data_IF_360804006873
#
_entry.id   IF_360804006873
#
_cell.length_a   1.000
_cell.length_b   1.000
_cell.length_c   1.000
_cell.angle_alpha   90.00
_cell.angle_beta   90.00
_cell.angle_gamma   90.00
#
_symmetry.space_group_name_H-M   'P 1'
#
loop_
_entity.id
_entity.type
_entity.pdbx_description
1 polymer ?
#
# COMPACT_ATOMS: atom_id res chain seq x y z
N UNK A 1 2.63 -5.45 -13.14
CA UNK A 1 3.22 -4.44 -12.94
C UNK A 1 3.42 -4.75 -11.22
N UNK A 2 4.04 -4.48 -10.57
CA UNK A 2 4.35 -4.81 -8.91
C UNK A 2 3.16 -3.88 -8.17
N UNK A 3 2.49 -5.03 -7.31
CA UNK A 3 1.57 -4.12 -6.01
C UNK A 3 1.43 -5.03 -4.66
N UNK A 4 1.30 -3.41 -3.75
CA UNK A 4 1.10 -4.82 -2.26
C UNK A 4 0.07 -6.11 -2.91
N UNK A 5 0.35 -6.79 -1.76
CA UNK A 5 -0.17 -8.14 -1.70
C UNK A 5 -1.65 -7.65 -1.55
N UNK A 6 -2.70 -8.55 -1.31
CA UNK A 6 -4.01 -7.87 -1.02
C UNK A 6 -4.41 -8.33 0.88
N UNK A 7 -4.58 -7.05 1.60
CA UNK A 7 -4.38 -6.71 2.74
C UNK A 7 -2.93 -7.08 3.46
N UNK A 8 -1.99 -6.39 2.83
CA UNK A 8 -0.78 -6.12 3.29
C UNK A 8 -0.95 -4.22 3.22
N UNK A 9 -0.31 -3.61 3.99
CA UNK A 9 0.21 -2.57 4.13
C UNK A 9 1.46 -2.33 3.78
N UNK A 10 1.89 -1.11 3.38
CA UNK A 10 3.17 -0.37 3.86
C UNK A 10 3.02 0.98 3.88
N UNK A 11 3.62 1.40 5.45
CA UNK A 11 3.20 2.73 5.92
C UNK A 11 4.55 3.40 6.71
N UNK A 12 4.56 4.90 6.95
CA UNK A 12 5.44 5.20 7.54
C UNK A 12 4.72 5.38 8.93
N UNK A 13 5.09 4.87 10.04
CA UNK A 13 5.31 5.15 11.43
C UNK A 13 5.89 6.05 12.06
N UNK A 14 4.86 6.94 13.60
CA UNK A 14 5.20 7.89 13.97
C UNK A 14 7.36 8.15 14.59
N UNK A 15 7.72 6.85 14.84
CA UNK A 15 8.91 6.65 14.96
C UNK A 15 10.27 6.93 14.24
N UNK A 16 9.46 7.46 12.21
CA UNK A 16 10.60 7.55 11.48
C UNK A 16 10.90 6.04 10.67
N UNK A 17 10.25 5.01 11.86
CA UNK A 17 10.52 3.64 10.91
C UNK A 17 9.24 3.29 10.01
N UNK A 18 9.29 2.88 8.86
CA UNK A 18 8.26 2.01 7.86
C UNK A 18 7.81 0.73 8.86
N UNK A 19 7.11 0.33 8.32
CA UNK A 19 6.11 -0.85 8.73
C UNK A 19 5.70 -1.38 7.71
N UNK A 20 5.60 -2.61 7.50
CA UNK A 20 4.13 -3.36 7.04
C UNK A 20 3.83 -4.34 7.95
N UNK A 21 2.32 -4.30 7.38
CA UNK A 21 1.30 -5.02 8.14
C UNK A 21 0.65 -5.98 7.14
N UNK A 22 0.43 -7.40 7.89
CA UNK A 22 -0.47 -8.44 7.44
C UNK A 22 -1.22 -8.58 7.52
N UNK A 23 -2.55 -9.42 6.58
CA UNK A 23 -3.90 -9.89 6.71
C UNK A 23 -4.03 -10.49 8.36
N UNK A 24 -3.04 -10.93 8.75
CA UNK A 24 -3.04 -11.83 9.95
C UNK A 24 -2.48 -11.02 11.17
N UNK A 25 -3.22 -9.27 11.07
CA UNK A 25 -2.25 -8.21 12.21
C UNK A 25 -0.76 -8.44 12.66
N UNK A 26 0.06 -8.69 12.05
CA UNK A 26 1.16 -8.47 12.34
C UNK A 26 1.75 -7.59 11.69
N UNK A 27 2.71 -6.70 12.67
CA UNK A 27 3.27 -5.67 11.61
C UNK A 27 5.19 -5.91 12.57
N UNK A 28 5.58 -5.97 10.85
CA UNK A 28 6.87 -5.85 10.91
C UNK A 28 7.36 -4.75 10.57
N UNK A 29 8.94 -4.43 11.24
CA UNK A 29 9.49 -3.03 11.22
C UNK A 29 10.33 -3.58 9.90
N UNK A 30 10.20 -2.15 8.92
CA UNK A 30 11.63 -2.65 7.81
C UNK A 30 12.23 -1.06 8.41
N UNK A 31 13.62 -1.62 8.33
CA UNK A 31 14.78 -0.22 7.90
C UNK A 31 15.18 -0.44 6.94
N UNK A 32 15.75 0.96 6.42
CA UNK A 32 16.07 1.65 5.21
C UNK A 32 16.02 2.99 5.09
N UNK A 33 16.83 3.45 4.45
CA UNK A 33 16.60 5.15 3.53
C UNK A 33 15.31 5.26 3.63
N UNK A 34 14.68 6.75 4.13
CA UNK A 34 13.19 6.80 4.29
C UNK A 34 12.67 7.02 2.37
N UNK A 35 13.40 7.66 1.76
CA UNK A 35 13.50 8.14 0.51
C UNK A 35 12.74 6.60 -0.24
N UNK A 36 14.06 6.26 0.14
CA UNK A 36 13.79 5.15 -0.97
C UNK A 36 12.04 4.01 -0.59
N UNK A 37 12.59 3.92 0.76
CA UNK A 37 11.16 3.52 1.21
C UNK A 37 9.62 3.56 0.59
N UNK A 38 9.70 5.47 0.56
CA UNK A 38 8.61 6.09 0.61
C UNK A 38 8.17 5.93 -1.33
N UNK A 39 9.72 6.03 -1.85
CA UNK A 39 9.22 6.25 -3.20
C UNK A 39 9.14 4.18 -3.59
N UNK A 40 9.36 3.49 -2.80
CA UNK A 40 8.60 2.24 -2.95
C UNK A 40 7.00 2.01 -2.63
N UNK A 41 6.34 2.72 -1.55
CA UNK A 41 5.29 2.63 -1.49
C UNK A 41 4.41 3.62 -2.49
N UNK A 42 4.68 4.19 -2.95
CA UNK A 42 4.13 5.38 -3.87
C UNK A 42 3.98 4.67 -5.47
N UNK A 43 5.33 4.19 -5.97
CA UNK A 43 5.20 2.91 -6.71
C UNK A 43 4.54 1.65 -6.96
N UNK A 44 3.69 1.59 -5.31
CA UNK A 44 3.69 0.22 -5.44
C UNK A 44 1.54 0.85 -5.51
N UNK A 45 1.51 1.71 -4.79
CA UNK A 45 0.43 2.60 -4.79
C UNK A 45 -0.12 2.75 -6.37
N UNK A 46 0.69 2.70 -7.28
CA UNK A 46 0.83 2.94 -8.86
C UNK A 46 0.70 4.55 -9.13
N UNK A 47 1.48 5.31 -7.90
CA UNK A 47 1.79 6.84 -8.68
C UNK A 47 3.11 6.63 -9.56
N UNK A 48 2.57 7.74 -11.36
CA UNK A 48 3.72 7.94 -12.25
C UNK A 48 4.39 8.88 -12.26
N UNK A 49 5.25 8.93 -11.38
CA UNK A 49 5.81 10.45 -10.75
C UNK A 49 7.40 10.29 -11.77
N UNK A 50 8.05 11.31 -12.27
CA UNK A 50 9.39 10.99 -12.87
C UNK A 50 10.30 10.71 -11.34
N UNK A 51 10.18 11.08 -10.71
CA UNK A 51 11.11 10.98 -9.45
C UNK A 51 10.75 9.23 -9.10
N UNK A 52 9.37 8.68 -8.84
CA UNK A 52 9.18 7.36 -8.16
C UNK A 52 9.69 6.42 -9.70
N UNK A 53 9.67 6.97 -11.29
CA UNK A 53 10.30 5.98 -12.24
C UNK A 53 11.42 6.34 -12.01
N UNK A 54 12.66 6.85 -11.75
CA UNK A 54 13.43 7.49 -11.61
C UNK A 54 14.60 6.34 -10.83
N UNK A 55 13.70 6.56 -9.17
CA UNK A 55 13.93 5.80 -8.19
C UNK A 55 13.95 4.03 -8.80
N UNK A 56 13.21 3.46 -9.18
CA UNK A 56 12.52 2.43 -9.62
C UNK A 56 13.47 1.45 -10.21
N UNK A 57 14.50 2.74 -10.54
CA UNK A 57 15.47 2.10 -11.67
C UNK A 57 17.06 1.57 -11.01
N UNK A 58 17.09 2.33 -9.87
CA UNK A 58 17.81 1.83 -9.02
C UNK A 58 18.10 0.37 -8.42
N UNK A 59 19.35 0.01 -7.94
CA UNK A 59 19.70 -0.86 -7.57
C UNK A 59 19.41 -1.57 -5.77
N UNK A 60 19.12 -0.41 -5.01
CA UNK A 60 19.06 -0.97 -3.55
C UNK A 60 17.27 -0.75 -3.81
N UNK A 61 16.57 -0.07 -4.79
CA UNK A 61 14.94 -0.10 -4.93
C UNK A 61 14.86 -1.84 -5.14
N UNK A 62 15.86 -2.48 -6.15
CA UNK A 62 15.70 -3.47 -7.02
C UNK A 62 15.71 -4.61 -5.78
N UNK A 63 16.67 -4.51 -4.85
CA UNK A 63 16.85 -5.24 -3.85
C UNK A 63 15.75 -5.35 -2.82
N UNK A 64 15.17 -3.72 -2.82
CA UNK A 64 13.99 -3.69 -1.51
C UNK A 64 13.27 -4.17 -2.35
N UNK A 65 12.45 -4.30 -3.59
CA UNK A 65 11.36 -5.25 -3.91
C UNK A 65 11.43 -6.46 -3.98
N UNK A 66 12.60 -7.32 -4.68
CA UNK A 66 12.96 -8.60 -4.16
C UNK A 66 12.56 -8.97 -2.76
N UNK A 67 13.05 -8.15 -2.11
CA UNK A 67 12.97 -9.37 0.00
C UNK A 67 11.38 -8.58 0.29
N UNK A 68 10.99 -7.46 -0.66
CA UNK A 68 9.51 -7.51 -0.35
C UNK A 68 8.71 -8.24 -0.78
N UNK A 69 8.94 -9.20 -2.14
CA UNK A 69 8.45 -10.34 -2.85
C UNK A 69 8.90 -11.14 -2.36
N UNK A 70 9.89 -11.70 -1.29
CA UNK A 70 10.29 -13.11 -0.67
C UNK A 70 9.57 -13.21 0.13
N UNK A 71 8.94 -11.83 1.26
CA UNK A 71 7.86 -11.67 2.19
C UNK A 71 6.65 -11.85 1.67
N UNK A 72 6.09 -12.41 0.44
CA UNK A 72 4.49 -11.99 0.03
C UNK A 72 4.40 -10.88 -0.13
N UNK A 73 4.83 -9.92 0.57
CA UNK A 73 4.57 -8.37 0.63
C UNK A 73 4.24 -7.62 -0.98
N UNK A 74 4.84 -7.99 -1.93
CA UNK A 74 4.45 -7.69 -3.36
C UNK A 74 3.96 -8.70 -4.25
N UNK A 75 2.84 -8.45 -5.08
CA UNK A 75 3.03 -10.09 -5.72
C UNK A 75 2.68 -8.99 -7.43
N UNK A 76 3.72 -9.62 -8.38
CA UNK A 76 3.53 -9.28 -9.76
C UNK A 76 2.82 -10.04 -10.33
N UNK A 77 1.65 -8.76 -10.97
CA UNK A 77 0.85 -8.98 -12.04
C UNK A 77 1.41 -9.09 -13.59
N UNK A 78 1.66 -9.96 -14.13
CA UNK A 78 2.05 -10.71 -15.23
C UNK A 78 0.87 -10.43 -15.93
N UNK A 79 1.00 -8.78 -16.88
CA UNK A 79 -0.37 -8.60 -17.89
C UNK A 79 -0.25 -9.43 -19.33
N UNK A 80 -0.71 -10.78 -18.48
CA UNK A 80 -1.58 -11.89 -19.68
C UNK A 80 -2.65 -10.64 -20.77
N UNK A 81 -2.62 -10.57 -21.57
CA UNK A 81 -3.80 -9.59 -22.58
C UNK A 81 -4.80 -10.77 -22.82
N UNK A 82 -5.89 -10.49 -21.70
CA UNK A 82 -7.33 -10.49 -22.25
C UNK A 82 -7.88 -9.59 -21.27
N UNK A 83 -8.95 -8.89 -21.88
CA UNK A 83 -9.39 -7.81 -21.56
C UNK A 83 -9.95 -7.71 -20.16
N UNK A 84 -9.21 -6.94 -19.18
CA UNK A 84 -9.86 -6.79 -17.65
C UNK A 84 -9.44 -5.57 -17.63
N UNK A 85 -10.87 -5.07 -18.04
CA UNK A 85 -10.90 -3.13 -17.42
C UNK A 85 -10.49 -3.60 -16.21
N UNK A 86 -9.69 -1.94 -15.85
CA UNK A 86 -8.51 -1.98 -14.67
C UNK A 86 -10.18 -2.31 -13.42
N UNK A 87 -10.21 -3.07 -12.74
CA UNK A 87 -11.30 -3.76 -12.18
C UNK A 87 -11.35 -2.44 -11.07
N UNK A 88 -12.15 -2.08 -11.44
CA UNK A 88 -13.27 -0.97 -10.31
C UNK A 88 -13.06 -1.67 -9.52
N UNK A 89 -12.49 -1.19 -8.14
CA UNK A 89 -12.60 -2.12 -6.33
C UNK A 89 -13.68 -2.57 -6.75
N UNK A 90 -13.65 -3.98 -6.22
CA UNK A 90 -14.61 -4.63 -6.04
C UNK A 90 -15.15 -4.47 -5.05
N UNK A 91 -16.44 -4.13 -5.36
CA UNK A 91 -17.09 -3.29 -3.99
C UNK A 91 -17.39 -4.46 -2.98
N UNK A 92 -16.69 -4.66 -1.54
CA UNK A 92 -16.43 -6.17 -1.12
C UNK A 92 -17.40 -6.68 -0.74
N UNK A 93 -17.99 -8.06 -1.45
CA UNK A 93 -19.19 -8.52 -1.12
C UNK A 93 -19.37 -8.71 0.23
N UNK A 94 -18.49 -8.59 1.43
CA UNK A 94 -18.59 -8.68 2.76
C UNK A 94 -18.46 -7.11 3.05
N UNK A 95 -19.35 -6.62 4.13
CA UNK A 95 -18.84 -5.21 5.26
C UNK A 95 -17.17 -5.81 5.54
N UNK A 96 -16.67 -4.89 5.46
CA UNK A 96 -15.23 -4.53 5.82
C UNK A 96 -15.32 -4.09 7.07
N UNK A 97 -13.97 -4.53 7.96
CA UNK A 97 -14.26 -3.73 9.41
C UNK A 97 -13.08 -2.77 9.60
N UNK A 98 -13.09 -2.04 9.88
CA UNK A 98 -11.67 -0.76 9.88
C UNK A 98 -12.00 -0.91 11.64
N UNK A 99 -10.49 -0.64 12.38
CA UNK A 99 -10.00 -0.13 13.13
C UNK A 99 -9.45 0.99 13.28
N UNK A 100 -9.77 2.31 13.59
CA UNK A 100 -9.19 3.42 14.31
C UNK A 100 -8.68 3.10 15.43
N UNK A 101 -7.16 3.08 16.10
CA UNK A 101 -6.48 3.53 16.86
C UNK A 101 -6.65 5.14 17.49
N UNK A 102 -6.93 5.38 18.03
CA UNK A 102 -7.05 7.22 19.04
C UNK A 102 -8.74 7.37 18.96
N UNK A 103 -8.40 8.53 19.58
CA UNK A 103 -9.58 9.28 20.29
C UNK A 103 -9.69 10.82 20.19
N UNK A 104 -8.92 11.21 19.21
CA UNK A 104 -8.60 11.96 18.89
C UNK A 104 -9.02 13.21 17.74
N UNK A 105 -9.45 14.15 17.28
CA UNK A 105 -9.81 14.92 16.37
C UNK A 105 -9.57 14.48 14.93
N UNK A 106 -8.37 13.59 14.61
CA UNK A 106 -8.19 12.73 13.20
C UNK A 106 -9.05 11.93 13.47
N UNK A 107 -9.11 10.76 14.74
CA UNK A 107 -9.79 9.85 14.55
C UNK A 107 -11.49 10.14 14.01
N UNK A 108 -12.00 10.87 15.12
CA UNK A 108 -13.04 10.91 14.64
C UNK A 108 -13.62 11.82 13.09
N UNK A 109 -13.02 12.66 12.41
CA UNK A 109 -12.54 12.84 11.01
C UNK A 109 -12.53 11.78 10.15
N UNK A 110 -12.08 10.78 10.39
CA UNK A 110 -11.50 9.25 9.83
C UNK A 110 -13.07 8.37 9.95
N UNK A 111 -13.24 8.47 10.90
CA UNK A 111 -14.58 7.46 11.25
C UNK A 111 -15.85 8.47 10.20
N UNK A 112 -16.10 9.45 10.47
CA UNK A 112 -16.67 10.10 9.46
C UNK A 112 -16.76 10.17 8.04
N UNK A 113 -15.58 10.25 7.77
CA UNK A 113 -15.46 9.56 5.96
C UNK A 113 -15.67 8.11 5.54
N UNK A 114 -15.32 7.22 6.39
CA UNK A 114 -16.17 6.00 6.49
C UNK A 114 -17.33 5.48 6.27
N UNK A 115 -17.92 6.68 7.37
CA UNK A 115 -19.91 6.21 7.75
C UNK A 115 -20.07 6.72 6.38
N UNK A 116 -20.05 7.66 5.38
CA UNK A 116 -20.05 8.36 4.20
C UNK A 116 -20.36 8.04 3.03
N UNK A 117 -21.76 7.15 2.49
CA UNK A 117 -21.49 6.92 1.80
C UNK A 117 -21.19 7.64 0.47
N UNK A 118 -20.50 6.78 -0.34
CA UNK A 118 -20.23 7.95 -1.62
C UNK A 118 -21.35 8.24 -2.83
N UNK A 119 -21.75 9.68 -2.45
CA UNK A 119 -22.36 10.46 -3.14
C UNK A 119 -22.17 10.91 -4.38
N UNK A 120 -22.02 9.47 -5.17
CA UNK A 120 -21.98 9.30 -6.77
C UNK A 120 -22.70 11.21 -7.30
N UNK A 121 -21.53 11.86 -7.72
CA UNK A 121 -21.94 12.86 -8.30
C UNK A 121 -21.56 12.67 -9.94
#
# INVERSE_FOLDING_TARGET
>A
MDTIAPGHHLYPGPDGAWRYSTPDERFVRVQGPHEQLESMARHLAGERSPAVSAASRDEDFATLARNLRDLGVIVTHTSETGAHNPSTPTSPTAPQTVHIDGTGPVAVAVAALLDAEPTLA
#
